data_IF_272379364101
#
_entry.id   IF_272379364101
#
_cell.length_a   1.000
_cell.length_b   1.000
_cell.length_c   1.000
_cell.angle_alpha   90.00
_cell.angle_beta   90.00
_cell.angle_gamma   90.00
#
_symmetry.space_group_name_H-M   'P 1'
#
loop_
_entity.id
_entity.type
_entity.pdbx_description
1 polymer ?
#
# COMPACT_ATOMS: atom_id res chain seq x y z
N UNK A 1 -31.57 -29.10 15.31
CA UNK A 1 -30.55 -29.36 16.29
C UNK A 1 -29.14 -28.82 15.92
N UNK A 2 -29.31 -27.03 15.72
CA UNK A 2 -28.17 -26.77 15.63
C UNK A 2 -27.27 -26.42 16.25
N UNK A 3 -26.32 -27.24 17.09
CA UNK A 3 -25.12 -26.71 17.64
C UNK A 3 -24.50 -25.84 17.32
N UNK A 4 -24.87 -24.15 16.97
CA UNK A 4 -23.72 -23.07 16.80
C UNK A 4 -23.16 -22.62 18.08
N UNK A 5 -22.06 -21.95 17.77
CA UNK A 5 -20.72 -21.19 18.81
C UNK A 5 -19.93 -22.01 19.15
N UNK A 6 -18.83 -22.33 18.71
CA UNK A 6 -17.75 -22.43 19.56
C UNK A 6 -17.82 -21.06 20.48
N UNK A 7 -17.05 -21.55 22.26
CA UNK A 7 -17.49 -20.50 23.24
C UNK A 7 -16.43 -19.34 22.70
N UNK A 8 -17.18 -18.15 23.27
CA UNK A 8 -16.72 -16.73 22.98
C UNK A 8 -15.19 -17.06 24.39
N UNK A 9 -14.07 -17.04 23.13
CA UNK A 9 -12.77 -15.95 24.09
C UNK A 9 -12.53 -15.20 24.46
N UNK A 10 -12.78 -15.10 25.54
CA UNK A 10 -12.01 -13.92 26.64
C UNK A 10 -12.27 -12.83 26.19
N UNK A 11 -12.99 -11.75 26.28
CA UNK A 11 -13.08 -10.54 26.03
C UNK A 11 -11.90 -9.62 26.45
N UNK A 12 -10.57 -10.32 26.93
CA UNK A 12 -9.79 -9.65 28.08
C UNK A 12 -8.11 -10.59 27.24
N UNK A 13 -8.34 -11.25 26.14
CA UNK A 13 -6.92 -12.12 25.86
C UNK A 13 -5.78 -11.47 25.85
N UNK A 14 -5.93 -10.41 24.83
CA UNK A 14 -4.96 -9.30 24.81
C UNK A 14 -4.37 -9.30 26.00
N UNK A 15 -4.89 -8.64 27.38
CA UNK A 15 -4.68 -8.19 28.60
C UNK A 15 -4.16 -9.28 29.02
N UNK A 16 -4.97 -10.82 29.55
CA UNK A 16 -4.35 -11.67 30.11
C UNK A 16 -2.66 -12.39 29.73
N UNK A 17 -2.62 -12.31 28.37
CA UNK A 17 -1.12 -12.56 27.25
C UNK A 17 -0.45 -11.54 27.85
N UNK A 18 -0.47 -10.23 27.74
CA UNK A 18 0.32 -9.37 28.47
C UNK A 18 0.70 -9.48 30.13
N UNK A 19 -0.36 -9.74 31.09
CA UNK A 19 -0.36 -10.22 32.26
C UNK A 19 0.63 -11.33 32.34
N UNK A 20 0.43 -12.44 31.67
CA UNK A 20 0.96 -13.79 31.66
C UNK A 20 2.27 -13.48 31.74
N UNK A 21 3.05 -12.78 30.38
CA UNK A 21 3.88 -11.99 29.89
C UNK A 21 4.95 -12.01 30.80
N UNK A 22 4.69 -10.95 31.61
CA UNK A 22 5.08 -9.89 32.91
C UNK A 22 5.17 -10.98 34.07
N UNK A 23 4.25 -12.03 34.37
CA UNK A 23 4.33 -13.47 35.46
C UNK A 23 5.80 -14.24 34.98
N UNK A 24 5.97 -14.38 33.35
CA UNK A 24 6.74 -15.12 33.01
C UNK A 24 8.29 -14.34 33.14
N UNK A 25 8.62 -13.20 33.71
CA UNK A 25 9.65 -12.57 33.91
C UNK A 25 9.84 -11.62 32.65
N UNK A 26 9.44 -11.44 31.57
CA UNK A 26 9.33 -9.92 30.91
C UNK A 26 9.14 -8.45 31.96
N UNK A 27 9.65 -7.94 31.48
CA UNK A 27 9.75 -6.67 32.22
C UNK A 27 8.67 -5.75 31.35
N UNK A 28 8.38 -5.32 30.08
CA UNK A 28 7.17 -5.04 29.26
C UNK A 28 6.68 -6.28 28.42
N UNK A 29 5.53 -5.85 27.92
CA UNK A 29 4.97 -6.98 27.22
C UNK A 29 3.80 -6.39 26.06
N UNK A 30 3.56 -6.35 25.12
CA UNK A 30 2.60 -5.74 23.97
C UNK A 30 2.01 -7.22 23.09
N UNK A 31 0.89 -7.15 22.74
CA UNK A 31 0.16 -8.28 22.55
C UNK A 31 -0.92 -7.52 21.23
N UNK A 32 -0.68 -8.37 19.75
CA UNK A 32 -1.49 -7.69 19.21
C UNK A 32 -2.46 -8.68 18.80
N UNK A 33 -3.82 -8.31 18.64
CA UNK A 33 -4.64 -9.58 17.60
C UNK A 33 -4.95 -8.90 16.14
N UNK A 34 -5.22 -9.87 15.42
CA UNK A 34 -5.32 -9.35 13.77
C UNK A 34 -7.03 -10.63 13.80
N UNK A 35 -8.12 -10.22 13.74
CA UNK A 35 -8.77 -11.17 13.22
C UNK A 35 -9.86 -10.71 11.70
N UNK A 36 -9.28 -11.70 10.69
CA UNK A 36 -10.00 -11.26 9.44
C UNK A 36 -11.09 -12.60 9.18
N UNK A 37 -12.14 -11.98 7.93
CA UNK A 37 -12.92 -12.68 7.50
C UNK A 37 -12.95 -12.32 6.02
N UNK A 38 -12.96 -13.27 4.59
CA UNK A 38 -13.06 -12.79 3.60
C UNK A 38 -13.66 -14.31 2.64
N UNK A 39 -14.23 -13.30 1.92
CA UNK A 39 -15.17 -14.45 0.43
C UNK A 39 -14.49 -13.56 -0.69
N UNK A 40 -14.15 -14.67 -1.18
CA UNK A 40 -13.36 -14.02 -2.72
C UNK A 40 -14.09 -15.22 -4.00
N UNK A 41 -14.69 -14.58 -5.00
CA UNK A 41 -14.67 -15.44 -5.89
C UNK A 41 -14.27 -15.18 -7.84
N UNK A 42 -13.59 -16.16 -8.03
CA UNK A 42 -13.29 -15.89 -9.16
C UNK A 42 -13.65 -16.64 -10.29
N UNK A 43 -14.09 -16.05 -11.33
CA UNK A 43 -14.72 -16.99 -12.89
C UNK A 43 -13.58 -16.49 -13.79
N UNK A 44 -14.59 -17.14 -14.88
CA UNK A 44 -13.54 -17.38 -16.10
C UNK A 44 -14.28 -18.11 -17.34
N UNK A 45 -14.80 -17.40 -18.37
CA UNK A 45 -15.58 -17.67 -19.80
C UNK A 45 -17.01 -17.94 -18.98
N UNK A 46 -17.15 -17.26 -17.99
CA UNK A 46 -18.86 -16.88 -17.11
C UNK A 46 -19.25 -18.14 -16.35
N UNK A 47 -18.22 -19.11 -16.18
CA UNK A 47 -17.81 -20.27 -15.26
C UNK A 47 -17.77 -20.18 -13.88
N UNK A 48 -17.84 -19.96 -12.58
CA UNK A 48 -17.04 -20.39 -11.46
C UNK A 48 -15.56 -20.96 -12.00
N UNK A 49 -14.92 -20.20 -11.44
CA UNK A 49 -13.48 -20.98 -11.33
C UNK A 49 -12.70 -21.71 -10.25
N UNK A 50 -13.32 -20.31 -9.16
CA UNK A 50 -12.50 -20.78 -7.38
C UNK A 50 -13.77 -19.75 -6.52
N UNK A 51 -13.74 -20.54 -5.45
CA UNK A 51 -14.40 -19.76 -4.32
C UNK A 51 -13.02 -20.18 -3.24
N UNK A 52 -12.96 -19.07 -2.35
CA UNK A 52 -11.72 -18.84 -1.23
C UNK A 52 -12.46 -17.96 -0.29
N UNK A 53 -12.67 -19.15 1.12
CA UNK A 53 -13.04 -18.69 2.28
C UNK A 53 -12.09 -18.69 3.63
N UNK A 54 -11.60 -17.30 3.64
CA UNK A 54 -10.75 -17.37 5.15
C UNK A 54 -11.48 -16.77 5.95
N UNK A 55 -11.05 -17.67 7.18
CA UNK A 55 -11.18 -17.14 8.50
C UNK A 55 -10.13 -17.43 8.98
N UNK A 56 -9.29 -16.14 9.90
CA UNK A 56 -8.63 -16.23 10.76
C UNK A 56 -8.48 -15.42 11.80
N UNK A 57 -7.82 -16.00 12.77
CA UNK A 57 -7.56 -15.35 14.14
C UNK A 57 -6.03 -15.50 14.40
N UNK A 58 -5.18 -14.66 15.06
CA UNK A 58 -3.88 -14.55 14.67
C UNK A 58 -4.04 -13.48 16.22
N UNK A 59 -2.47 -14.40 17.03
CA UNK A 59 -2.16 -13.64 18.39
C UNK A 59 -0.89 -12.79 17.96
N UNK A 60 0.00 -11.86 18.39
CA UNK A 60 1.42 -11.61 18.04
C UNK A 60 1.54 -11.44 19.47
N UNK A 61 2.26 -11.86 20.19
CA UNK A 61 3.11 -10.84 21.20
C UNK A 61 4.51 -10.75 21.34
N UNK A 62 4.92 -9.69 21.58
CA UNK A 62 6.31 -9.06 21.52
C UNK A 62 6.50 -8.93 23.01
N UNK A 63 7.45 -9.36 23.91
CA UNK A 63 7.87 -9.06 24.66
C UNK A 63 9.54 -8.14 25.13
N UNK A 64 9.59 -7.97 25.91
CA UNK A 64 10.94 -6.94 26.46
C UNK A 64 11.50 -7.11 27.84
N UNK A 65 12.65 -7.75 28.16
CA UNK A 65 13.74 -8.01 29.46
C UNK A 65 14.85 -7.41 28.98
N UNK A 66 14.90 -6.27 29.76
CA UNK A 66 16.00 -4.80 30.02
C UNK A 66 15.61 -4.44 28.33
N UNK A 67 17.07 -4.32 27.96
CA UNK A 67 17.10 -4.25 26.48
C UNK A 67 16.86 -4.84 25.43
N UNK A 68 16.64 -6.35 25.90
CA UNK A 68 16.45 -7.39 24.71
C UNK A 68 14.85 -7.71 24.49
N UNK A 69 14.57 -7.95 23.34
CA UNK A 69 13.63 -8.10 22.74
C UNK A 69 13.12 -9.52 22.10
N UNK A 70 12.13 -9.58 21.95
CA UNK A 70 11.75 -10.99 21.12
C UNK A 70 10.21 -11.26 20.80
N UNK A 71 9.41 -11.39 19.33
CA UNK A 71 8.37 -11.40 18.98
C UNK A 71 8.09 -12.97 18.84
N UNK A 72 6.85 -13.47 19.20
CA UNK A 72 6.15 -14.48 18.36
C UNK A 72 4.99 -14.12 17.85
N UNK A 73 4.18 -15.46 17.23
CA UNK A 73 3.05 -15.19 16.94
C UNK A 73 2.33 -16.34 16.97
N UNK A 74 0.69 -16.84 16.63
CA UNK A 74 -0.25 -18.15 17.05
C UNK A 74 -1.17 -17.33 16.10
N UNK A 75 -1.99 -18.78 15.37
CA UNK A 75 -2.95 -19.00 15.28
C UNK A 75 -3.96 -19.68 16.01
N UNK A 76 -3.70 -20.58 16.38
CA UNK A 76 -4.30 -21.40 17.81
C UNK A 76 -3.69 -20.85 18.87
N UNK A 77 -5.29 -20.03 19.40
CA UNK A 77 -5.73 -19.54 20.83
C UNK A 77 -6.00 -20.64 21.71
N UNK A 78 -5.33 -21.83 21.91
CA UNK A 78 -5.87 -22.34 22.78
C UNK A 78 -5.32 -22.19 24.10
N UNK A 79 -5.67 -22.42 25.04
CA UNK A 79 -4.80 -22.22 26.75
C UNK A 79 -3.46 -22.98 26.66
N UNK A 80 -3.77 -23.77 26.05
CA UNK A 80 -2.01 -24.57 26.14
C UNK A 80 -1.03 -24.18 25.01
N UNK A 81 -1.49 -23.65 23.58
CA UNK A 81 -0.15 -22.86 23.01
C UNK A 81 -0.28 -21.32 23.83
N UNK A 82 -1.66 -20.86 24.41
CA UNK A 82 -1.18 -19.42 24.97
C UNK A 82 -0.23 -19.35 25.60
N UNK A 83 0.13 -20.63 26.97
CA UNK A 83 0.91 -20.81 28.03
C UNK A 83 2.68 -21.00 27.16
N UNK A 84 2.70 -21.97 26.21
CA UNK A 84 3.51 -21.64 25.33
C UNK A 84 4.29 -20.80 24.40
N UNK A 85 3.37 -20.26 24.18
CA UNK A 85 3.53 -18.95 23.78
C UNK A 85 4.09 -17.86 24.51
N UNK A 86 3.72 -17.52 25.54
CA UNK A 86 4.45 -16.63 26.90
C UNK A 86 5.80 -17.08 26.87
N UNK A 87 6.00 -18.31 27.32
CA UNK A 87 7.24 -19.19 27.58
C UNK A 87 8.25 -18.74 26.35
N UNK A 88 7.86 -19.10 25.75
CA UNK A 88 8.98 -18.95 24.13
C UNK A 88 9.20 -17.72 23.82
N UNK A 89 8.36 -16.49 24.02
CA UNK A 89 8.90 -15.21 23.84
C UNK A 89 9.58 -14.51 25.08
N UNK A 90 9.45 -14.90 26.28
CA UNK A 90 10.41 -14.27 27.42
C UNK A 90 11.37 -15.19 27.04
N UNK A 91 11.89 -16.52 27.15
CA UNK A 91 12.85 -17.37 26.51
C UNK A 91 14.10 -17.07 25.59
N UNK A 92 13.14 -16.40 24.43
CA UNK A 92 13.45 -15.99 23.23
C UNK A 92 14.56 -14.55 23.24
N UNK A 93 13.59 -13.64 24.47
CA UNK A 93 13.84 -12.23 24.96
C UNK A 93 15.52 -12.39 25.62
N UNK A 94 15.60 -13.11 26.50
CA UNK A 94 16.49 -13.55 27.82
C UNK A 94 17.76 -14.13 26.86
N UNK A 95 17.68 -14.99 25.75
CA UNK A 95 18.87 -15.25 24.78
C UNK A 95 18.79 -13.93 23.94
N UNK A 96 18.53 -13.09 23.39
CA UNK A 96 18.47 -12.16 22.35
C UNK A 96 19.54 -11.25 23.06
N UNK A 97 20.32 -10.97 21.48
CA UNK A 97 21.79 -9.67 22.15
C UNK A 97 20.55 -7.88 22.24
N UNK A 98 21.26 -7.75 23.27
CA UNK A 98 21.06 -6.28 23.55
C UNK A 98 20.88 -5.54 22.43
N UNK A 99 19.59 -4.62 22.24
CA UNK A 99 19.29 -3.66 20.96
C UNK A 99 19.76 -1.84 22.06
N UNK A 100 20.08 -1.59 22.15
CA UNK A 100 19.86 -0.07 22.78
C UNK A 100 18.86 0.69 22.23
N UNK A 101 17.89 0.48 21.59
CA UNK A 101 17.29 0.87 20.96
C UNK A 101 15.65 0.57 20.52
N UNK A 102 15.56 -0.64 21.31
CA UNK A 102 14.61 -1.60 21.70
C UNK A 102 13.98 -1.13 22.96
N UNK A 103 12.48 -0.97 22.78
CA UNK A 103 11.30 -0.34 24.27
C UNK A 103 10.03 0.08 23.23
N UNK A 104 9.13 0.32 24.37
CA UNK A 104 8.15 1.03 23.52
C UNK A 104 7.87 2.17 23.39
N UNK A 105 6.87 2.98 22.52
CA UNK A 105 6.47 4.50 22.55
C UNK A 105 6.66 4.89 23.82
N UNK A 106 6.90 6.27 24.03
CA UNK A 106 6.76 7.31 24.97
C UNK A 106 5.34 7.29 24.99
N UNK A 107 4.88 7.58 26.86
CA UNK A 107 4.09 7.04 27.03
C UNK A 107 2.94 8.75 26.16
N UNK A 108 3.84 9.62 26.20
CA UNK A 108 3.46 11.12 26.51
C UNK A 108 2.85 11.27 24.96
N UNK A 109 3.20 10.02 23.65
CA UNK A 109 3.33 9.50 22.64
C UNK A 109 1.99 8.98 21.77
N UNK A 110 1.81 8.02 23.29
CA UNK A 110 0.24 7.15 22.80
C UNK A 110 -0.87 8.41 22.68
N UNK A 111 -1.89 7.55 21.57
CA UNK A 111 -2.85 7.98 21.06
C UNK A 111 -4.37 7.63 22.45
N UNK A 112 -4.75 8.47 22.59
CA UNK A 112 -5.96 8.62 24.14
C UNK A 112 -7.32 9.00 23.29
N UNK A 113 -8.33 7.76 23.54
CA UNK A 113 -9.53 7.99 23.56
C UNK A 113 -10.59 9.13 23.90
N UNK A 114 -11.79 9.18 23.22
CA UNK A 114 -12.05 8.42 22.28
C UNK A 114 -11.36 8.75 20.87
N UNK A 115 -11.30 7.67 19.86
CA UNK A 115 -10.72 7.92 18.69
C UNK A 115 -11.79 8.64 17.55
N UNK A 116 -10.98 9.14 16.57
CA UNK A 116 -11.68 9.68 15.33
C UNK A 116 -12.64 8.78 15.00
N UNK A 117 -13.87 8.58 14.65
CA UNK A 117 -14.37 7.69 13.42
C UNK A 117 -14.28 8.10 12.13
N UNK A 118 -13.67 7.10 12.07
CA UNK A 118 -12.83 7.48 10.52
C UNK A 118 -14.05 6.33 9.31
N UNK A 119 -15.08 6.25 9.16
CA UNK A 119 -16.33 5.13 9.00
C UNK A 119 -15.61 3.76 7.82
N UNK A 120 -14.46 3.47 8.90
CA UNK A 120 -13.86 2.10 7.92
C UNK A 120 -14.86 0.98 7.58
N UNK A 121 -15.77 0.93 8.12
CA UNK A 121 -16.23 -0.68 8.54
C UNK A 121 -18.23 -0.15 8.04
N UNK A 122 -18.05 -1.25 6.96
CA UNK A 122 -19.67 -1.47 6.45
C UNK A 122 -19.79 -2.95 6.51
N UNK A 123 -20.78 -3.18 7.23
CA UNK A 123 -21.50 -4.36 7.30
C UNK A 123 -22.10 -5.25 6.36
N UNK A 124 -21.71 -4.61 5.24
CA UNK A 124 -22.39 -5.64 4.06
C UNK A 124 -21.78 -6.74 3.54
N UNK A 125 -21.67 -8.06 4.17
CA UNK A 125 -21.50 -9.14 3.84
C UNK A 125 -21.98 -9.59 2.55
N UNK A 126 -20.88 -9.92 1.40
CA UNK A 126 -21.83 -10.59 0.16
C UNK A 126 -21.55 -12.30 0.10
N UNK A 127 -22.54 -13.23 -0.10
CA UNK A 127 -23.06 -13.88 -0.88
C UNK A 127 -21.69 -14.31 -1.95
N UNK A 128 -21.56 -15.77 -2.09
CA UNK A 128 -20.66 -16.46 -3.23
C UNK A 128 -21.20 -16.13 -4.70
N UNK A 129 -22.85 -16.32 -4.30
CA UNK A 129 -23.66 -16.35 -5.63
C UNK A 129 -23.53 -15.03 -5.97
N UNK A 130 -23.87 -13.75 -5.23
CA UNK A 130 -23.51 -12.28 -5.47
C UNK A 130 -22.42 -11.76 -5.66
N UNK A 131 -21.08 -12.64 -5.69
CA UNK A 131 -19.76 -12.22 -6.05
C UNK A 131 -19.41 -12.65 -7.21
N UNK A 132 -20.13 -13.77 -7.23
CA UNK A 132 -20.43 -14.69 -8.85
C UNK A 132 -20.68 -13.81 -9.93
N UNK A 133 -22.11 -13.44 -9.78
CA UNK A 133 -22.86 -12.86 -10.29
C UNK A 133 -21.74 -11.49 -10.98
N UNK A 134 -21.49 -10.76 -9.53
CA UNK A 134 -20.60 -9.26 -10.43
C UNK A 134 -19.23 -9.43 -10.95
N UNK A 135 -18.66 -10.75 -10.68
CA UNK A 135 -17.36 -11.09 -11.37
C UNK A 135 -17.83 -11.57 -12.35
N UNK A 136 -18.72 -12.05 -13.22
CA UNK A 136 -19.35 -12.45 -14.38
C UNK A 136 -20.03 -11.49 -15.05
N UNK A 137 -20.47 -10.09 -15.00
CA UNK A 137 -20.69 -9.37 -14.97
C UNK A 137 -19.95 -8.34 -15.57
N UNK A 138 -19.04 -8.17 -15.06
CA UNK A 138 -17.52 -7.42 -15.71
C UNK A 138 -16.82 -7.95 -16.19
N UNK A 139 -16.13 -9.43 -16.36
CA UNK A 139 -16.19 -9.91 -17.38
C UNK A 139 -16.53 -9.80 -18.79
N UNK A 140 -18.15 -10.32 -18.69
CA UNK A 140 -19.11 -10.13 -19.84
C UNK A 140 -18.49 -8.59 -20.69
N UNK A 141 -18.85 -7.76 -19.58
CA UNK A 141 -18.52 -6.37 -20.02
C UNK A 141 -17.13 -5.83 -20.49
N UNK A 142 -16.23 -6.93 -20.41
CA UNK A 142 -14.99 -6.52 -20.70
C UNK A 142 -14.83 -7.23 -22.06
N UNK A 143 -15.24 -8.72 -22.45
CA UNK A 143 -15.60 -9.19 -23.53
C UNK A 143 -16.51 -8.36 -24.70
N UNK A 144 -17.68 -7.52 -24.27
CA UNK A 144 -18.26 -7.05 -24.62
C UNK A 144 -17.63 -5.87 -25.63
N UNK A 145 -16.15 -5.60 -25.34
CA UNK A 145 -15.46 -4.59 -26.07
C UNK A 145 -15.07 -4.90 -27.39
N UNK A 146 -14.87 -4.63 -28.42
CA UNK A 146 -14.33 -4.91 -29.82
C UNK A 146 -13.25 -4.57 -29.91
N UNK A 147 -12.12 -6.08 -30.44
CA UNK A 147 -11.06 -6.54 -30.62
C UNK A 147 -10.24 -7.42 -28.91
N UNK A 148 -11.64 -7.65 -27.90
CA UNK A 148 -11.16 -8.23 -27.16
C UNK A 148 -11.05 -9.63 -27.71
N UNK A 149 -10.46 -10.38 -27.15
CA UNK A 149 -10.28 -11.65 -27.57
C UNK A 149 -10.64 -12.78 -26.36
N UNK A 150 -9.64 -12.96 -25.25
CA UNK A 150 -10.05 -13.52 -24.43
C UNK A 150 -10.08 -13.25 -23.30
N UNK A 151 -10.91 -13.62 -22.00
CA UNK A 151 -10.83 -13.49 -20.66
C UNK A 151 -9.49 -13.84 -19.85
N UNK A 152 -8.60 -13.55 -18.87
CA UNK A 152 -8.10 -14.27 -17.62
C UNK A 152 -8.76 -13.98 -16.51
N UNK A 153 -10.17 -13.64 -16.44
CA UNK A 153 -10.93 -13.95 -15.30
C UNK A 153 -11.43 -12.67 -14.70
N UNK A 154 -13.01 -12.76 -14.26
CA UNK A 154 -13.47 -11.80 -13.35
C UNK A 154 -13.12 -12.35 -11.82
N UNK A 155 -13.07 -11.45 -10.58
CA UNK A 155 -13.04 -11.59 -9.30
C UNK A 155 -13.25 -10.65 -8.56
N UNK A 156 -14.13 -11.01 -7.84
CA UNK A 156 -14.78 -10.25 -6.61
C UNK A 156 -14.54 -10.55 -5.23
N UNK A 157 -14.86 -9.96 -4.10
CA UNK A 157 -14.33 -10.31 -3.10
C UNK A 157 -15.03 -9.09 -2.16
N UNK A 158 -14.76 -9.55 -0.71
CA UNK A 158 -15.11 -8.75 0.70
C UNK A 158 -14.34 -9.21 1.45
N UNK A 159 -13.80 -8.24 2.53
CA UNK A 159 -13.26 -9.18 4.04
C UNK A 159 -13.54 -7.55 4.61
N UNK A 160 -13.49 -8.60 6.40
CA UNK A 160 -13.66 -7.90 7.28
C UNK A 160 -12.43 -7.95 8.00
N UNK A 161 -12.17 -6.94 8.57
CA UNK A 161 -10.79 -7.15 9.61
C UNK A 161 -11.12 -6.23 10.77
N UNK A 162 -10.41 -6.70 11.84
CA UNK A 162 -10.01 -6.01 13.13
C UNK A 162 -8.88 -6.69 13.85
N UNK A 163 -7.99 -5.11 14.13
CA UNK A 163 -7.07 -4.99 15.10
C UNK A 163 -7.41 -4.80 16.45
N UNK A 164 -6.11 -5.09 17.33
CA UNK A 164 -6.16 -5.05 18.66
C UNK A 164 -4.74 -4.36 19.05
N UNK A 165 -4.19 -3.58 19.65
CA UNK A 165 -3.23 -3.41 20.06
C UNK A 165 -3.11 -3.36 21.70
N UNK A 166 -2.58 -4.14 22.78
CA UNK A 166 -2.23 -3.99 24.22
C UNK A 166 -1.13 -3.94 24.59
N UNK A 167 -0.98 -3.19 25.20
CA UNK A 167 0.59 -3.00 26.02
C UNK A 167 0.56 -2.91 27.61
N UNK A 168 1.61 -3.51 27.92
CA UNK A 168 1.82 -3.44 29.74
C UNK A 168 1.81 -1.65 30.30
N UNK A 169 2.11 -0.71 29.38
CA UNK A 169 1.91 0.72 30.14
C UNK A 169 0.59 1.35 29.73
N UNK A 170 -0.82 0.37 29.59
CA UNK A 170 -1.74 0.54 29.68
C UNK A 170 -2.62 1.45 27.76
N UNK A 171 -1.75 0.93 27.12
CA UNK A 171 -2.75 1.40 25.71
C UNK A 171 -3.02 -0.19 25.27
N UNK A 172 -4.93 0.65 25.03
CA UNK A 172 -5.41 -0.24 24.49
C UNK A 172 -6.35 0.09 23.41
N UNK A 173 -6.13 -0.16 22.12
CA UNK A 173 -6.74 0.42 21.04
C UNK A 173 -6.89 -0.83 19.97
N UNK A 174 -8.49 -0.42 19.36
CA UNK A 174 -8.99 -1.36 18.84
C UNK A 174 -9.50 -0.50 17.33
N UNK A 175 -9.14 -0.91 16.04
CA UNK A 175 -10.40 -0.76 15.35
C UNK A 175 -10.72 -1.60 14.33
N UNK A 176 -11.83 -1.66 13.41
CA UNK A 176 -12.40 -2.29 12.15
C UNK A 176 -11.77 -2.06 11.30
N UNK A 177 -12.11 -2.73 10.42
CA UNK A 177 -12.46 -2.22 8.50
C UNK A 177 -13.08 -3.34 7.67
N UNK A 178 -13.36 -2.88 7.14
CA UNK A 178 -14.17 -3.48 5.29
C UNK A 178 -12.84 -3.30 4.52
N UNK A 179 -13.22 -4.01 3.31
CA UNK A 179 -12.84 -3.85 2.29
C UNK A 179 -13.56 -4.88 1.07
N UNK A 180 -14.26 -3.89 -0.04
CA UNK A 180 -14.92 -4.71 -1.25
C UNK A 180 -13.95 -4.42 -1.94
N UNK A 181 -13.59 -5.40 -3.04
CA UNK A 181 -12.90 -5.14 -4.37
C UNK A 181 -13.60 -5.87 -5.59
N UNK A 182 -13.46 -5.17 -6.72
CA UNK A 182 -13.61 -6.40 -7.81
C UNK A 182 -12.49 -5.72 -9.30
N UNK A 183 -12.64 -6.69 -10.07
CA UNK A 183 -11.72 -6.69 -11.50
C UNK A 183 -11.74 -7.54 -12.20
N UNK A 184 -11.12 -7.45 -13.06
CA UNK A 184 -10.94 -8.11 -14.37
C UNK A 184 -9.69 -7.52 -15.03
N UNK A 185 -9.10 -8.88 -15.99
CA UNK A 185 -8.12 -8.87 -16.81
C UNK A 185 -8.82 -9.50 -18.10
N UNK A 186 -8.50 -9.45 -18.92
CA UNK A 186 -8.54 -9.71 -20.23
C UNK A 186 -7.44 -9.79 -21.54
N UNK A 187 -7.56 -10.11 -22.30
CA UNK A 187 -6.40 -10.37 -23.37
C UNK A 187 -6.95 -9.96 -24.98
N UNK A 188 -6.60 -8.90 -25.05
CA UNK A 188 -6.47 -8.29 -26.80
C UNK A 188 -5.72 -8.94 -28.02
N UNK A 189 -6.95 -9.12 -28.75
CA UNK A 189 -5.63 -9.25 -30.12
C UNK A 189 -5.82 -8.51 -31.45
N UNK A 190 -4.91 -8.46 -31.83
CA UNK A 190 -4.71 -7.66 -33.56
C UNK A 190 -3.49 -8.24 -34.23
N UNK A 191 -4.04 -8.89 -35.16
CA UNK A 191 -3.33 -9.47 -36.54
C UNK A 191 -2.08 -10.62 -35.84
N UNK A 192 -2.61 -11.17 -34.62
CA UNK A 192 -1.27 -12.06 -33.77
C UNK A 192 -1.04 -11.34 -32.81
N UNK A 193 -0.51 -10.36 -32.49
CA UNK A 193 -0.34 -9.81 -32.01
C UNK A 193 -1.63 -10.29 -30.55
N UNK A 194 -0.83 -10.15 -29.84
CA UNK A 194 -1.70 -10.39 -27.86
C UNK A 194 -0.97 -9.18 -26.80
N UNK A 195 -2.43 -8.45 -26.51
CA UNK A 195 -2.00 -7.54 -25.45
C UNK A 195 -2.96 -7.78 -24.05
N UNK A 196 -1.80 -7.85 -22.55
CA UNK A 196 -2.77 -7.96 -21.26
C UNK A 196 -3.28 -6.78 -21.19
N UNK A 197 -4.57 -6.62 -20.78
CA UNK A 197 -5.05 -5.62 -19.80
C UNK A 197 -6.13 -5.55 -18.72
N UNK A 198 -6.58 -4.47 -17.64
CA UNK A 198 -7.72 -5.16 -16.50
C UNK A 198 -7.85 -3.66 -15.79
N UNK A 199 -8.51 -4.07 -14.67
CA UNK A 199 -8.74 -2.85 -14.06
C UNK A 199 -9.35 -3.83 -12.98
N UNK A 200 -9.29 -2.94 -11.88
CA UNK A 200 -9.59 -3.23 -10.33
C UNK A 200 -9.92 -2.08 -9.31
N UNK A 201 -10.44 -2.69 -8.56
CA UNK A 201 -10.90 -1.07 -7.31
C UNK A 201 -11.16 -2.09 -5.92
N UNK A 202 -10.30 -1.32 -5.62
CA UNK A 202 -10.79 -1.92 -3.35
C UNK A 202 -11.13 -0.68 -2.90
N UNK A 203 -12.06 -0.70 -2.27
CA UNK A 203 -12.94 0.77 -1.28
C UNK A 203 -13.46 -0.09 0.16
N UNK A 204 -12.96 0.61 0.91
CA UNK A 204 -13.93 0.47 2.53
C UNK A 204 -15.58 -0.04 2.59
N UNK A 205 -16.26 0.56 1.53
CA UNK A 205 -17.63 0.58 1.67
C UNK A 205 -17.92 -0.03 0.29
N UNK A 206 -19.32 -0.86 0.02
CA UNK A 206 -19.48 -1.25 -1.00
C UNK A 206 -20.16 -0.21 -2.49
N UNK A 207 -20.69 1.22 -1.23
CA UNK A 207 -21.53 1.94 -1.91
C UNK A 207 -20.51 3.00 -2.99
N UNK A 208 -19.27 2.73 -2.35
CA UNK A 208 -18.04 2.86 -3.15
C UNK A 208 -17.45 2.73 -3.89
N UNK A 209 -17.61 1.64 -4.27
CA UNK A 209 -17.04 0.59 -5.01
C UNK A 209 -17.42 0.86 -6.65
N UNK A 210 -16.86 0.93 -8.06
CA UNK A 210 -17.88 1.40 -8.78
C UNK A 210 -18.38 -0.14 -9.34
N UNK A 211 -19.66 0.19 -10.53
CA UNK A 211 -20.12 -1.01 -11.06
C UNK A 211 -18.95 -1.65 -12.04
N UNK A 212 -19.57 -3.01 -11.94
CA UNK A 212 -18.94 -3.98 -13.10
C UNK A 212 -18.96 -3.92 -14.79
N UNK A 213 -20.11 -2.89 -14.88
CA UNK A 213 -19.72 -2.36 -16.30
C UNK A 213 -18.95 -1.63 -16.64
N UNK A 214 -18.47 -1.05 -15.58
CA UNK A 214 -16.90 0.11 -15.75
C UNK A 214 -16.17 -0.35 -15.60
N UNK A 215 -16.04 -1.12 -14.75
CA UNK A 215 -14.66 -1.76 -14.79
C UNK A 215 -14.29 -2.65 -15.87
N UNK A 216 -15.47 -3.57 -16.20
CA UNK A 216 -15.12 -4.35 -17.16
C UNK A 216 -14.73 -3.30 -18.57
N UNK A 217 -15.69 -2.69 -19.11
CA UNK A 217 -15.26 -1.50 -20.13
C UNK A 217 -14.03 -0.78 -19.85
N UNK A 218 -13.68 -0.38 -19.31
CA UNK A 218 -12.11 0.02 -19.24
C UNK A 218 -11.39 -0.95 -18.78
N UNK A 219 -11.67 -2.35 -18.31
CA UNK A 219 -10.25 -3.04 -18.88
C UNK A 219 -10.27 -3.25 -20.01
N UNK A 220 -11.20 -3.65 -20.93
CA UNK A 220 -11.41 -3.99 -22.37
C UNK A 220 -10.53 -2.75 -23.05
N UNK A 221 -10.99 -1.88 -23.09
CA UNK A 221 -10.98 -0.51 -23.87
C UNK A 221 -8.83 -0.65 -23.82
N UNK A 222 -8.83 -0.56 -22.14
CA UNK A 222 -7.24 -0.53 -22.05
C UNK A 222 -6.22 -1.80 -22.60
N UNK A 223 -7.07 -2.56 -22.77
CA UNK A 223 -6.11 -3.74 -23.38
C UNK A 223 -6.05 -3.98 -24.53
N UNK A 224 -7.30 -3.24 -25.51
CA UNK A 224 -7.56 -2.75 -26.83
C UNK A 224 -6.24 -1.98 -27.48
N UNK A 225 -6.17 -0.67 -26.59
CA UNK A 225 -5.35 0.51 -26.34
C UNK A 225 -3.93 0.29 -27.12
N UNK A 226 -3.56 -1.00 -26.52
CA UNK A 226 -2.57 -1.35 -26.66
C UNK A 226 -2.12 -2.32 -27.48
N UNK A 227 -2.62 -3.16 -28.29
CA UNK A 227 -2.23 -3.66 -29.30
C UNK A 227 -1.34 -3.52 -30.12
N UNK A 228 -0.89 -4.68 -30.80
CA UNK A 228 0.19 -4.05 -32.14
C UNK A 228 0.92 -3.02 -31.72
N UNK A 229 2.55 -3.18 -30.61
CA UNK A 229 2.96 -1.84 -30.54
C UNK A 229 4.46 -2.01 -31.05
N UNK A 230 4.76 -1.15 -31.04
CA UNK A 230 5.90 -0.77 -31.43
C UNK A 230 7.23 -0.63 -30.76
N UNK A 231 8.41 -0.58 -31.54
CA UNK A 231 9.59 -0.26 -30.62
C UNK A 231 9.89 1.08 -31.39
N UNK A 232 10.51 1.50 -30.74
CA UNK A 232 11.25 3.09 -31.11
C UNK A 232 13.09 2.85 -30.50
N UNK A 233 13.29 3.90 -31.10
CA UNK A 233 14.90 4.00 -31.35
C UNK A 233 15.22 4.64 -30.02
N UNK A 234 16.27 4.24 -29.26
CA UNK A 234 16.83 5.02 -27.77
C UNK A 234 17.22 6.35 -28.29
N UNK A 235 16.42 7.09 -27.22
CA UNK A 235 16.45 8.73 -27.46
C UNK A 235 16.07 9.17 -26.05
N UNK A 236 15.86 10.42 -25.91
CA UNK A 236 15.97 11.24 -24.80
C UNK A 236 14.63 12.26 -24.96
N UNK A 237 13.65 11.74 -23.91
CA UNK A 237 12.18 13.29 -24.74
C UNK A 237 11.57 12.78 -23.30
N UNK A 238 10.36 13.68 -23.08
CA UNK A 238 9.32 13.66 -21.96
C UNK A 238 8.72 12.41 -22.01
N UNK A 239 8.52 12.06 -20.44
CA UNK A 239 8.29 11.23 -20.15
C UNK A 239 6.69 11.30 -19.20
N UNK A 240 5.91 10.64 -19.00
CA UNK A 240 4.54 10.63 -18.58
C UNK A 240 4.32 9.69 -17.81
N UNK A 241 3.90 9.67 -16.57
CA UNK A 241 3.76 8.47 -15.73
C UNK A 241 2.23 8.92 -15.65
N UNK A 242 1.20 7.87 -16.27
CA UNK A 242 -0.22 8.12 -15.90
C UNK A 242 -0.61 7.57 -14.26
N UNK A 243 -1.43 8.62 -13.79
CA UNK A 243 -1.87 8.75 -12.36
C UNK A 243 -2.29 7.15 -11.50
N UNK A 244 -1.66 6.06 -12.58
CA UNK A 244 -2.18 4.55 -11.75
C UNK A 244 -0.47 3.87 -11.51
N UNK A 245 0.20 4.53 -12.41
CA UNK A 245 1.89 4.41 -12.61
C UNK A 245 2.68 5.31 -11.56
N UNK A 246 2.23 6.65 -11.21
CA UNK A 246 2.99 7.70 -11.14
C UNK A 246 3.57 7.07 -9.71
N UNK A 247 3.00 6.83 -8.86
CA UNK A 247 2.96 6.19 -7.48
C UNK A 247 4.83 5.45 -7.02
N UNK A 248 4.43 4.64 -8.34
CA UNK A 248 5.38 3.61 -8.51
C UNK A 248 7.40 4.15 -8.79
N UNK A 249 7.19 5.51 -9.54
CA UNK A 249 8.02 6.61 -9.57
C UNK A 249 8.44 7.59 -8.27
N UNK A 250 7.16 7.89 -7.51
CA UNK A 250 7.47 8.49 -6.04
C UNK A 250 7.55 7.45 -5.07
N UNK A 251 7.34 6.49 -4.78
CA UNK A 251 7.46 5.34 -4.01
C UNK A 251 8.84 5.14 -3.35
N UNK A 252 10.37 5.28 -4.32
CA UNK A 252 11.51 5.47 -3.48
C UNK A 252 11.94 6.43 -2.79
N UNK A 253 11.24 7.54 -3.01
CA UNK A 253 11.44 8.97 -1.57
C UNK A 253 10.70 8.78 -0.70
N UNK A 254 9.03 7.92 -0.61
CA UNK A 254 9.31 7.65 0.52
C UNK A 254 9.99 6.43 1.33
N UNK A 255 10.01 5.20 0.50
CA UNK A 255 11.38 4.18 1.09
C UNK A 255 12.42 5.03 1.85
N UNK A 256 13.23 6.16 0.81
CA UNK A 256 14.46 6.87 1.23
C UNK A 256 14.15 7.60 2.47
N UNK A 257 13.31 8.02 2.61
CA UNK A 257 12.99 8.80 3.98
C UNK A 257 12.19 7.66 5.32
N UNK A 258 12.49 6.39 4.95
CA UNK A 258 11.98 5.82 6.23
C UNK A 258 13.34 5.81 7.13
N UNK A 259 12.55 6.12 8.50
CA UNK A 259 13.62 5.80 9.74
C UNK A 259 14.67 4.73 9.92
N UNK A 260 14.48 4.04 9.11
CA UNK A 260 15.49 2.43 9.90
C UNK A 260 16.47 2.40 8.79
N UNK A 261 15.51 3.03 7.61
CA UNK A 261 16.83 3.73 6.46
C UNK A 261 18.03 4.76 6.61
N UNK A 262 16.95 5.66 6.96
CA UNK A 262 18.07 6.66 7.66
C UNK A 262 18.59 6.58 8.96
N UNK A 263 18.61 5.63 9.73
CA UNK A 263 19.53 5.38 10.88
C UNK A 263 20.46 4.12 10.32
N UNK A 264 20.36 3.37 9.55
CA UNK A 264 21.52 2.48 8.57
C UNK A 264 22.52 3.24 7.92
N UNK A 265 21.96 4.38 7.29
CA UNK A 265 22.77 5.32 6.61
C UNK A 265 22.54 4.72 5.27
N UNK A 266 21.71 4.20 4.79
CA UNK A 266 21.37 3.58 3.60
C UNK A 266 20.45 4.68 2.63
N UNK A 267 20.35 5.41 2.76
CA UNK A 267 18.99 6.26 2.40
C UNK A 267 20.04 7.43 1.13
N UNK A 268 19.35 7.77 -0.28
CA UNK A 268 19.73 8.42 -1.15
C UNK A 268 19.27 10.50 -0.70
N UNK A 269 18.81 10.15 0.38
CA UNK A 269 17.81 11.29 1.12
C UNK A 269 18.77 11.27 2.27
N UNK A 270 19.54 10.87 3.13
CA UNK A 270 19.79 10.58 4.22
C UNK A 270 20.25 12.13 5.34
N UNK A 271 20.97 12.85 4.10
CA UNK A 271 21.25 14.40 4.16
C UNK A 271 20.96 15.40 3.49
N UNK A 272 19.17 15.26 3.56
CA UNK A 272 18.36 16.46 2.73
C UNK A 272 17.25 16.50 3.71
N UNK A 273 17.07 16.34 5.00
CA UNK A 273 15.62 17.09 5.99
C UNK A 273 16.17 18.88 5.53
N UNK A 274 15.23 18.92 5.16
CA UNK A 274 15.18 20.91 5.30
C UNK A 274 15.69 21.05 3.94
N UNK A 275 15.84 20.71 3.09
CA UNK A 275 16.41 20.56 1.41
C UNK A 275 15.01 20.48 0.22
N UNK A 276 15.49 20.92 -0.35
CA UNK A 276 14.52 20.46 -1.76
C UNK A 276 14.89 19.42 -2.30
N UNK A 277 14.07 18.34 -2.33
CA UNK A 277 13.71 17.10 -3.04
C UNK A 277 13.07 17.04 -4.55
N UNK A 278 11.46 17.55 -4.28
CA UNK A 278 10.60 17.63 -5.40
C UNK A 278 10.77 19.37 -6.39
N UNK A 279 9.87 19.41 -7.07
CA UNK A 279 10.05 21.15 -7.96
C UNK A 279 9.44 21.66 -6.83
N UNK A 280 9.36 22.89 -6.90
CA UNK A 280 8.57 24.14 -6.08
C UNK A 280 7.19 23.82 -6.69
N UNK A 281 6.28 24.22 -5.71
CA UNK A 281 4.92 23.73 -5.23
C UNK A 281 4.65 22.48 -4.88
N UNK A 282 5.30 20.95 -4.92
CA UNK A 282 5.09 19.91 -4.97
C UNK A 282 4.84 19.81 -3.67
N UNK A 283 3.44 19.34 -3.07
CA UNK A 283 3.52 18.94 -1.48
C UNK A 283 2.98 17.43 -1.62
N UNK A 284 3.56 16.55 -0.82
CA UNK A 284 3.05 15.00 -0.68
C UNK A 284 2.51 15.51 0.41
N UNK A 285 1.20 15.21 0.74
CA UNK A 285 0.33 15.16 2.13
C UNK A 285 0.11 13.23 2.56
N UNK A 286 0.72 13.07 3.74
CA UNK A 286 0.08 11.70 4.58
C UNK A 286 -1.12 11.88 5.55
N UNK A 287 -2.23 11.84 5.08
CA UNK A 287 -3.42 12.01 6.53
C UNK A 287 -4.13 10.80 6.56
N UNK A 288 -3.82 10.48 7.97
CA UNK A 288 -4.65 9.08 9.13
C UNK A 288 -5.56 9.15 8.80
N UNK A 289 -6.63 10.29 8.35
CA UNK A 289 -8.12 10.72 9.35
C UNK A 289 -8.78 10.52 8.10
N UNK A 290 -8.34 10.51 6.67
CA UNK A 290 -9.24 10.32 5.44
C UNK A 290 -10.57 9.70 6.10
N UNK A 291 -11.92 9.77 6.33
CA UNK A 291 -12.88 9.01 6.05
C UNK A 291 -12.86 8.06 4.94
N UNK A 292 -12.96 6.75 5.22
CA UNK A 292 -13.15 5.17 4.30
C UNK A 292 -11.56 5.33 3.99
N UNK A 293 -10.71 5.85 3.79
CA UNK A 293 -9.29 5.84 3.57
C UNK A 293 -8.83 4.53 3.87
N UNK A 294 -8.19 3.84 2.68
CA UNK A 294 -7.59 2.66 2.91
C UNK A 294 -6.46 2.66 3.78
N UNK A 295 -5.73 3.63 3.91
CA UNK A 295 -4.70 3.76 4.87
C UNK A 295 -5.14 4.76 6.35
N UNK A 296 -6.12 4.92 6.27
CA UNK A 296 -6.72 5.74 7.81
C UNK A 296 -6.37 4.55 9.04
N UNK A 297 -5.93 5.06 10.22
CA UNK A 297 -6.16 5.08 11.08
C UNK A 297 -6.27 5.78 12.59
N UNK A 298 -6.78 5.42 13.57
CA UNK A 298 -6.45 5.91 14.49
C UNK A 298 -5.52 6.24 15.13
N UNK A 299 -4.25 5.19 15.25
CA UNK A 299 -3.46 5.29 15.81
C UNK A 299 -2.12 4.41 15.17
N UNK A 300 -1.13 4.50 15.21
CA UNK A 300 0.38 3.65 14.57
C UNK A 300 0.25 2.35 15.13
N UNK A 301 0.79 1.53 14.76
CA UNK A 301 0.89 0.17 15.06
C UNK A 301 1.92 -0.01 16.53
N UNK A 302 2.22 0.80 17.13
CA UNK A 302 2.77 1.30 18.59
C UNK A 302 2.23 1.90 19.30
N UNK A 303 0.91 2.42 18.86
CA UNK A 303 -0.31 2.75 20.23
C UNK A 303 -0.08 4.52 19.90
N UNK A 304 0.80 4.83 19.11
CA UNK A 304 1.33 6.82 19.02
C UNK A 304 0.25 7.03 18.74
N UNK A 305 0.04 8.61 18.69
CA UNK A 305 -0.93 9.22 18.04
C UNK A 305 -0.24 9.60 16.29
N UNK A 306 -1.15 9.41 16.23
CA UNK A 306 -1.23 9.79 14.24
C UNK A 306 -1.08 11.24 14.15
N UNK A 307 -1.17 11.58 12.98
CA UNK A 307 -1.13 13.19 12.42
C UNK A 307 -1.21 13.20 11.32
N UNK A 308 -1.92 14.68 10.69
CA UNK A 308 -1.90 14.77 9.22
C UNK A 308 -0.47 15.53 9.14
N UNK A 309 0.31 15.07 8.28
CA UNK A 309 1.59 15.61 7.70
C UNK A 309 2.04 16.00 6.12
N UNK A 310 2.11 17.43 5.74
CA UNK A 310 3.41 17.53 4.87
C UNK A 310 4.25 17.02 4.62
N UNK A 311 4.94 15.24 4.27
CA UNK A 311 6.27 14.69 4.27
C UNK A 311 7.04 15.62 3.09
N UNK A 312 6.75 16.29 2.03
CA UNK A 312 7.35 17.12 1.45
C UNK A 312 6.21 18.58 1.37
N UNK A 313 6.99 18.93 1.80
CA UNK A 313 5.79 20.87 1.45
C UNK A 313 7.01 21.67 0.55
N UNK A 314 6.47 22.18 -0.40
CA UNK A 314 6.65 23.42 -1.46
C UNK A 314 8.02 22.21 -2.16
N UNK A 315 8.25 21.36 -1.80
CA UNK A 315 9.49 20.59 -2.85
C UNK A 315 10.30 20.16 -1.42
N UNK A 316 9.99 20.34 -0.39
CA UNK A 316 11.19 20.64 1.04
C UNK A 316 10.90 19.28 1.79
N UNK A 317 11.59 18.40 1.71
CA UNK A 317 11.70 17.36 2.53
C UNK A 317 11.51 17.77 4.42
N UNK A 318 10.34 17.62 5.27
CA UNK A 318 10.08 18.57 6.48
C UNK A 318 10.17 17.30 7.79
N UNK A 319 10.04 15.90 7.48
CA UNK A 319 10.12 15.09 8.22
C UNK A 319 10.39 13.39 7.84
N UNK A 320 10.88 12.54 8.57
CA UNK A 320 11.09 11.46 8.20
C UNK A 320 9.88 10.45 8.83
N UNK A 321 9.80 9.21 8.39
CA UNK A 321 8.88 8.32 8.65
C UNK A 321 9.75 7.38 10.34
N UNK A 322 9.29 7.88 11.11
CA UNK A 322 9.71 7.21 12.46
C UNK A 322 8.55 6.50 13.27
N UNK A 323 9.34 5.32 13.41
CA UNK A 323 8.66 4.13 14.85
C UNK A 323 9.72 4.87 15.69
N UNK A 324 9.11 3.81 17.43
CA UNK A 324 9.81 4.71 18.39
C UNK A 324 11.60 3.92 18.12
N UNK A 325 11.89 2.80 17.54
CA UNK A 325 12.88 2.42 17.78
C UNK A 325 14.54 3.36 16.81
N UNK A 326 13.61 3.18 15.43
CA UNK A 326 14.42 4.31 14.76
C UNK A 326 14.54 5.95 15.12
N UNK A 327 13.23 6.23 15.81
CA UNK A 327 13.64 7.58 16.48
C UNK A 327 14.63 7.48 17.86
N UNK A 328 14.51 6.71 18.62
CA UNK A 328 15.75 6.43 19.29
C UNK A 328 17.05 6.73 18.84
N UNK A 329 17.56 5.84 18.13
CA UNK A 329 18.91 5.64 17.26
C UNK A 329 19.00 7.29 17.04
N UNK A 330 18.34 7.79 16.15
CA UNK A 330 18.50 8.72 15.72
C UNK A 330 18.15 10.47 16.63
N UNK A 331 17.93 10.09 17.62
CA UNK A 331 17.92 10.95 18.86
C UNK A 331 16.97 12.22 18.29
N UNK A 332 15.75 11.39 17.66
CA UNK A 332 14.72 12.36 17.37
C UNK A 332 13.32 11.38 18.21
N UNK A 333 12.07 12.21 18.06
CA UNK A 333 10.66 11.80 18.14
C UNK A 333 10.16 10.78 17.34
N UNK A 334 9.46 9.61 17.75
CA UNK A 334 8.15 9.00 17.06
C UNK A 334 7.39 10.19 16.13
N UNK A 335 6.98 9.70 15.11
CA UNK A 335 6.33 10.33 14.22
C UNK A 335 4.42 10.00 14.03
N UNK A 336 4.48 9.04 14.40
CA UNK A 336 3.38 7.89 14.22
C UNK A 336 3.13 7.02 12.95
N UNK A 337 4.34 7.05 12.49
CA UNK A 337 4.26 5.78 11.60
C UNK A 337 5.16 4.67 11.53
N UNK A 338 4.82 3.98 12.81
CA UNK A 338 5.37 2.68 13.30
C UNK A 338 4.29 1.81 12.43
N UNK A 339 4.76 0.84 11.21
CA UNK A 339 3.97 -0.38 11.15
C UNK A 339 4.33 -1.42 11.38
N UNK A 340 3.88 -2.82 11.29
CA UNK A 340 4.09 -3.74 11.67
C UNK A 340 3.17 -4.92 11.01
N UNK A 341 3.52 -6.44 11.42
CA UNK A 341 2.62 -7.61 11.27
C UNK A 341 2.79 -7.83 12.84
N UNK A 342 2.11 -9.54 13.11
CA UNK A 342 1.71 -9.88 14.26
C UNK A 342 2.83 -10.29 14.57
N UNK A 343 4.13 -10.40 14.08
CA UNK A 343 5.11 -11.03 14.88
C UNK A 343 6.75 -9.84 13.60
N UNK A 344 7.97 -9.66 14.00
CA UNK A 344 8.91 -8.70 13.99
C UNK A 344 8.43 -7.49 14.37
N UNK A 345 10.02 -7.42 14.03
CA UNK A 345 10.62 -5.45 14.21
C UNK A 345 9.27 -4.96 13.71
N UNK A 346 8.97 -3.38 14.40
CA UNK A 346 8.48 -2.76 13.77
C UNK A 346 9.19 -2.07 12.65
N UNK A 347 8.65 -2.19 11.21
CA UNK A 347 9.02 -0.90 10.17
C UNK A 347 8.22 0.42 10.39
N UNK A 348 7.86 0.75 8.98
CA UNK A 348 7.26 2.28 8.77
C UNK A 348 6.75 2.31 7.21
N UNK A 349 5.81 2.75 7.81
CA UNK A 349 4.64 2.92 6.23
C UNK A 349 3.72 4.47 6.50
N UNK A 350 3.34 5.27 5.31
CA UNK A 350 2.72 6.04 5.39
C UNK A 350 1.23 5.52 5.60
N UNK A 351 0.15 6.16 5.91
CA UNK A 351 -1.10 6.33 5.98
C UNK A 351 -1.82 6.75 4.78
N UNK A 352 -2.55 7.45 4.32
CA UNK A 352 -3.02 8.18 2.93
C UNK A 352 -2.10 9.17 2.43
N UNK A 353 -1.14 8.46 1.86
CA UNK A 353 -0.24 9.46 1.24
C UNK A 353 -0.96 10.11 -0.07
N UNK A 354 -0.91 11.44 -0.30
CA UNK A 354 -1.12 11.95 -1.79
C UNK A 354 -0.18 13.15 -2.26
N UNK A 355 -0.31 12.92 -3.24
CA UNK A 355 0.62 14.31 -3.89
C UNK A 355 -0.40 15.22 -4.42
N UNK A 356 -0.78 16.11 -4.11
CA UNK A 356 -1.55 17.57 -4.39
C UNK A 356 -1.69 17.93 -5.98
N UNK A 357 -2.83 17.72 -6.84
CA UNK A 357 -2.58 17.89 -8.56
C UNK A 357 -2.14 19.17 -8.65
N UNK A 358 -1.80 19.20 -9.80
CA UNK A 358 -1.15 20.47 -10.32
C UNK A 358 -2.69 20.99 -11.41
N UNK A 359 -2.63 21.76 -12.39
CA UNK A 359 -3.48 22.33 -13.28
C UNK A 359 -4.00 21.84 -14.78
N UNK A 360 -2.76 20.74 -14.96
CA UNK A 360 -3.00 20.41 -16.64
C UNK A 360 -3.56 18.91 -16.54
N UNK A 361 -4.75 18.80 -17.25
CA UNK A 361 -5.08 17.02 -17.13
C UNK A 361 -3.80 16.50 -18.04
N UNK A 362 -4.25 15.75 -18.56
CA UNK A 362 -3.21 14.28 -18.98
C UNK A 362 -3.08 14.79 -20.35
N UNK A 363 -3.75 15.25 -20.96
CA UNK A 363 -4.28 15.64 -22.72
C UNK A 363 -3.25 17.30 -22.69
N UNK A 364 -3.45 18.20 -21.69
CA UNK A 364 -2.83 19.34 -21.56
C UNK A 364 -0.80 18.97 -21.20
N UNK A 365 -0.83 18.18 -20.23
CA UNK A 365 0.50 17.46 -20.25
C UNK A 365 1.16 17.01 -21.92
N UNK A 366 0.76 16.34 -22.22
CA UNK A 366 0.92 15.90 -23.35
C UNK A 366 1.03 17.02 -24.53
N UNK A 367 0.37 18.06 -24.74
CA UNK A 367 0.14 18.69 -25.74
C UNK A 367 1.53 19.87 -25.43
N UNK A 368 1.83 19.99 -23.86
CA UNK A 368 2.79 20.91 -23.56
C UNK A 368 4.33 20.24 -23.64
N UNK A 369 4.22 18.72 -23.88
CA UNK A 369 5.43 18.01 -24.07
C UNK A 369 5.97 17.98 -25.74
N UNK A 370 4.85 18.12 -26.65
CA UNK A 370 4.54 17.74 -27.92
C UNK A 370 5.07 16.70 -28.33
N UNK A 371 5.68 15.60 -28.19
CA UNK A 371 6.26 14.81 -28.17
C UNK A 371 7.22 13.70 -27.25
N UNK A 372 6.95 12.15 -26.76
CA UNK A 372 6.98 11.46 -26.12
C UNK A 372 6.35 10.27 -25.71
N UNK A 373 6.73 10.07 -24.33
CA UNK A 373 6.64 8.21 -24.06
C UNK A 373 5.30 8.94 -22.47
N UNK A 374 4.57 8.49 -23.11
CA UNK A 374 3.29 8.39 -21.76
C UNK A 374 3.65 6.67 -21.25
N UNK A 375 3.60 6.34 -20.06
CA UNK A 375 3.93 5.22 -19.59
C UNK A 375 2.61 4.80 -18.58
N UNK A 376 2.21 3.54 -18.71
CA UNK A 376 0.70 2.98 -18.28
C UNK A 376 1.00 1.70 -17.78
N UNK A 377 2.00 1.10 -18.10
CA UNK A 377 3.04 0.00 -17.34
C UNK A 377 4.24 -0.15 -16.56
N UNK A 378 4.57 -0.57 -15.89
CA UNK A 378 6.15 -0.60 -15.37
C UNK A 378 6.62 -1.82 -14.47
N UNK A 379 7.61 -2.63 -15.01
CA UNK A 379 7.88 -3.52 -14.74
C UNK A 379 9.55 -3.59 -14.30
N UNK A 380 10.11 -4.58 -13.50
CA UNK A 380 11.40 -4.32 -13.04
C UNK A 380 11.85 -3.34 -12.55
N UNK A 381 11.43 -2.50 -11.41
CA UNK A 381 12.11 -1.41 -11.27
C UNK A 381 13.12 -1.74 -10.24
N UNK A 382 14.58 -1.46 -10.87
CA UNK A 382 15.63 -1.44 -9.84
C UNK A 382 16.02 -0.08 -9.37
N UNK A 383 16.75 0.10 -8.48
CA UNK A 383 16.90 0.74 -7.62
C UNK A 383 18.18 1.04 -6.69
N UNK A 384 19.46 1.77 -6.73
CA UNK A 384 20.47 1.87 -5.77
C UNK A 384 19.78 3.00 -4.77
N UNK A 385 19.82 2.36 -3.51
CA UNK A 385 18.82 3.13 -2.31
C UNK A 385 20.23 3.81 -1.90
N UNK A 386 21.24 3.77 -2.07
CA UNK A 386 22.59 5.38 -1.76
C UNK A 386 22.70 5.74 -2.33
N UNK A 387 22.01 5.99 -4.04
CA UNK A 387 22.43 7.25 -4.90
C UNK A 387 21.36 7.65 -5.60
N UNK A 388 20.06 7.04 -5.14
CA UNK A 388 19.15 7.34 -6.26
C UNK A 388 18.86 6.91 -7.83
N UNK A 389 20.29 6.07 -8.25
CA UNK A 389 20.01 5.55 -9.51
C UNK A 389 19.17 4.72 -9.59
N UNK A 390 18.55 4.81 -10.89
CA UNK A 390 16.80 4.19 -11.05
C UNK A 390 16.45 3.33 -12.61
N UNK A 391 15.96 2.58 -13.07
CA UNK A 391 15.91 2.01 -13.89
C UNK A 391 14.82 1.09 -14.12
N UNK A 392 13.42 0.90 -14.96
CA UNK A 392 12.29 0.22 -15.18
C UNK A 392 12.28 0.10 -16.82
N UNK A 393 11.93 -1.31 -16.89
CA UNK A 393 11.12 -1.38 -18.31
C UNK A 393 9.67 -1.07 -17.68
N UNK A 394 9.16 -0.21 -19.01
CA UNK A 394 8.16 0.32 -19.53
C UNK A 394 7.37 -0.08 -20.40
N UNK A 395 5.88 0.13 -20.69
CA UNK A 395 5.00 0.05 -21.67
C UNK A 395 4.17 1.06 -21.73
N UNK A 396 3.27 1.22 -22.90
CA UNK A 396 2.44 2.00 -22.65
C UNK A 396 2.17 2.79 -24.53
N UNK A 397 2.28 4.38 -24.38
CA UNK A 397 1.93 5.17 -26.10
C UNK A 397 2.84 6.13 -26.04
N UNK A 398 3.68 6.01 -27.43
CA UNK A 398 4.05 6.94 -28.08
C UNK A 398 3.14 8.11 -28.50
N UNK A 399 3.20 9.33 -27.84
CA UNK A 399 2.92 10.25 -28.43
C UNK A 399 3.38 11.32 -29.46
N UNK A 400 3.06 12.22 -30.52
CA UNK A 400 3.34 13.16 -31.17
C UNK A 400 2.31 13.87 -31.33
N UNK A 401 2.75 15.61 -31.46
CA UNK A 401 2.37 16.67 -30.80
C UNK A 401 0.88 16.78 -30.25
N UNK A 402 1.12 16.53 -28.80
CA UNK A 402 0.52 15.94 -27.51
C UNK A 402 -0.82 15.04 -28.06
N UNK A 403 -0.39 14.19 -29.44
CA UNK A 403 -1.58 13.03 -29.20
C UNK A 403 -0.85 11.84 -29.49
N UNK A 404 -1.92 11.05 -28.92
CA UNK A 404 -1.15 9.73 -29.04
C UNK A 404 -1.07 8.95 -30.36
N UNK A 405 0.03 8.45 -31.13
CA UNK A 405 0.33 8.34 -31.71
C UNK A 405 0.05 6.58 -32.03
N UNK A 406 0.95 5.72 -31.38
CA UNK A 406 0.69 4.44 -31.48
C UNK A 406 1.18 3.42 -29.74
N UNK A 407 0.88 2.81 -29.61
CA UNK A 407 1.36 2.09 -28.40
C UNK A 407 2.91 1.61 -28.54
N UNK A 408 3.46 1.27 -27.58
CA UNK A 408 4.93 0.80 -27.49
C UNK A 408 5.22 -0.12 -26.02
N UNK A 409 5.52 -1.00 -26.21
CA UNK A 409 6.55 -1.91 -25.70
C UNK A 409 8.03 -2.11 -25.37
N UNK A 410 8.41 -2.87 -24.43
CA UNK A 410 9.75 -3.69 -24.54
C UNK A 410 11.14 -2.25 -24.78
N UNK A 411 10.36 -1.10 -23.98
CA UNK A 411 11.69 0.38 -23.67
C UNK A 411 11.26 0.42 -22.23
N UNK A 412 12.85 0.58 -22.19
CA UNK A 412 13.62 1.01 -20.59
C UNK A 412 13.80 1.90 -19.82
N UNK A 413 13.05 3.11 -19.23
CA UNK A 413 13.20 4.37 -18.55
C UNK A 413 14.40 4.29 -18.07
N UNK A 414 15.06 5.75 -17.74
CA UNK A 414 16.12 5.54 -16.99
C UNK A 414 16.78 6.67 -16.26
N UNK A 415 17.35 6.95 -14.83
CA UNK A 415 17.75 8.55 -14.70
C UNK A 415 18.05 8.65 -13.00
N UNK A 416 18.39 9.27 -12.48
CA UNK A 416 18.84 10.03 -11.19
C UNK A 416 17.40 10.28 -10.42
N UNK A 417 17.03 9.68 -9.66
CA UNK A 417 15.89 10.37 -8.86
C UNK A 417 15.72 11.64 -8.42
N UNK A 418 16.84 11.94 -7.71
CA UNK A 418 17.19 13.10 -7.02
C UNK A 418 16.71 14.41 -8.12
N UNK A 419 17.35 14.13 -9.50
CA UNK A 419 17.75 14.96 -10.28
C UNK A 419 16.10 14.59 -11.22
N UNK A 420 15.73 13.82 -11.60
CA UNK A 420 14.14 13.68 -11.88
C UNK A 420 13.11 14.65 -10.96
N UNK A 421 13.25 14.25 -9.88
CA UNK A 421 11.82 14.93 -8.93
C UNK A 421 11.83 16.47 -8.97
N UNK A 422 13.34 16.77 -9.08
CA UNK A 422 13.28 18.43 -9.51
C UNK A 422 12.69 19.32 -10.03
N UNK A 423 12.37 18.09 -11.84
CA UNK A 423 11.56 18.55 -13.08
C UNK A 423 10.50 18.00 -12.85
N UNK A 424 9.11 17.57 -11.96
CA UNK A 424 8.23 16.93 -12.05
C UNK A 424 7.20 18.11 -12.22
N UNK A 425 6.88 17.97 -13.32
CA UNK A 425 5.37 18.73 -13.58
C UNK A 425 4.28 17.67 -13.11
N UNK A 426 2.95 18.38 -12.61
CA UNK A 426 1.81 17.46 -12.06
C UNK A 426 0.56 17.31 -13.00
N UNK A 427 -0.03 16.48 -12.70
CA UNK A 427 -1.35 16.54 -13.54
C UNK A 427 -2.37 17.08 -13.03
N UNK A 428 -3.82 17.74 -13.20
CA UNK A 428 -4.94 17.46 -12.35
C UNK A 428 -5.80 16.47 -12.15
N UNK A 429 -5.49 15.08 -12.34
CA UNK A 429 -6.01 13.97 -12.80
C UNK A 429 -5.84 12.95 -11.41
N UNK A 430 -5.54 13.63 -10.22
CA UNK A 430 -5.07 13.33 -8.96
C UNK A 430 -6.92 11.79 -8.50
N UNK A 431 -6.85 10.89 -8.39
CA UNK A 431 -7.55 9.82 -7.61
C UNK A 431 -7.24 9.21 -6.74
N UNK A 432 -8.23 9.12 -5.78
CA UNK A 432 -7.79 8.37 -4.52
C UNK A 432 -8.39 7.05 -4.42
N UNK A 433 -7.70 5.86 -5.53
CA UNK A 433 -7.78 4.54 -5.62
C UNK A 433 -7.15 3.45 -4.47
N UNK A 434 -6.28 3.98 -3.83
CA UNK A 434 -5.58 3.15 -2.22
C UNK A 434 -4.65 4.14 -1.63
N UNK A 435 -3.84 3.36 -0.82
CA UNK A 435 -3.12 4.08 0.53
C UNK A 435 -1.93 5.36 0.11
N UNK A 436 -2.10 5.00 -1.18
CA UNK A 436 -0.79 5.94 -1.60
C UNK A 436 -1.08 6.51 -3.29
N UNK A 437 -1.86 7.66 -3.47
CA UNK A 437 -2.37 8.45 -4.57
C UNK A 437 -1.30 9.50 -5.01
N UNK A 438 -0.94 9.34 -6.45
CA UNK A 438 -0.35 10.58 -7.29
C UNK A 438 -0.61 10.83 -8.56
N UNK A 439 -1.48 12.19 -9.08
CA UNK A 439 -1.73 12.68 -10.04
C UNK A 439 -0.60 11.69 -11.57
N UNK A 440 -1.61 12.10 -12.50
CA UNK A 440 -0.12 11.54 -13.83
C UNK A 440 1.16 13.00 -13.43
N UNK A 441 2.27 12.50 -13.96
CA UNK A 441 3.66 13.31 -13.80
C UNK A 441 4.62 13.02 -15.10
N UNK A 442 4.74 14.16 -15.66
CA UNK A 442 5.43 14.52 -16.57
C UNK A 442 6.91 15.23 -16.17
N UNK A 443 8.20 14.32 -16.68
CA UNK A 443 8.98 14.39 -16.68
C UNK A 443 9.67 14.83 -17.86
N UNK A 444 9.89 16.47 -18.32
CA UNK A 444 10.93 16.97 -19.42
C UNK A 444 11.40 16.63 -20.47
N UNK A 445 12.86 15.79 -19.56
CA UNK A 445 13.75 14.54 -20.59
C UNK A 445 14.10 13.65 -19.55
N UNK A 446 13.67 12.07 -19.93
CA UNK A 446 14.19 11.29 -19.76
C UNK A 446 14.94 10.16 -20.70
N UNK A 447 15.97 9.34 -20.33
CA UNK A 447 16.09 8.37 -21.26
C UNK A 447 16.05 7.17 -21.46
N UNK A 448 15.43 6.84 -22.69
CA UNK A 448 14.39 6.34 -23.36
C UNK A 448 15.48 5.20 -23.84
N UNK A 449 15.46 3.77 -23.63
CA UNK A 449 16.29 2.84 -23.66
C UNK A 449 15.23 1.88 -24.74
N UNK A 450 15.40 2.17 -26.31
CA UNK A 450 14.86 0.82 -26.92
C UNK A 450 15.51 0.55 -27.84
N UNK A 451 14.98 -0.55 -29.32
CA UNK A 451 15.66 -1.37 -30.02
C UNK A 451 15.24 -0.90 -31.05
#
# INVERSE_FOLDING_TARGET
>A
MTESLAAPVSTDLLNDIVKAALKAGADAAEAVSADRRSLSVGVRNGKLEDVEREESRDLGLRVFVGQRQASVSASDLSPATQARLVERAVAMARLAPEDPHAGFAPEDRLARGPFIDLDLFDPSERTAETLEQVSAEAEAAALAVPGVARSEGGHAGWSSSRWRLVTSHGFDGAYEGSAFSLGVGVIAEKDGAMERGGESRSTRHLSDLPGADLIGRTAGERAVARVGPRKIASTTAPVIFDNRMAGQIVSPAIGAISGPSIARGTSFLKDRMGQRVFAEGVTLIDDPFRPRGMGSTPFDDEGVAVQKRALFDDGVLTTWLLNSASARQLGLKTTGHASRGLAGPSGVSTHNLHMEPGERDLAGLMADAGTGLLVTSMFGPSLNGNTGDWSAGVSGFWFENGVIAYPVSEVTVAGKLTDLYLRIQRGSDLEFRGGFNVPSLMFDAVAIAGK
#
